data_IF_122579999714
#
_entry.id   IF_122579999714
#
_cell.length_a   1.000
_cell.length_b   1.000
_cell.length_c   1.000
_cell.angle_alpha   90.00
_cell.angle_beta   90.00
_cell.angle_gamma   90.00
#
_symmetry.space_group_name_H-M   'P 1'
#
loop_
_entity.id
_entity.type
_entity.pdbx_description
1 polymer ?
#
# COMPACT_ATOMS: atom_id res chain seq x y z
N UNK A 1 -18.10 11.06 -15.32
CA UNK A 1 -16.78 10.74 -15.24
C UNK A 1 -16.28 9.61 -13.87
N UNK A 2 -15.88 8.68 -14.39
CA UNK A 2 -15.31 7.93 -13.19
C UNK A 2 -14.43 8.26 -12.34
N UNK A 3 -14.62 8.58 -10.74
CA UNK A 3 -14.65 9.14 -9.91
C UNK A 3 -13.48 8.24 -9.39
N UNK A 4 -11.69 9.06 -9.25
CA UNK A 4 -10.48 8.61 -9.41
C UNK A 4 -10.23 8.33 -7.74
N UNK A 5 -10.67 8.55 -6.90
CA UNK A 5 -10.21 8.49 -5.12
C UNK A 5 -11.55 6.93 -5.04
N UNK A 6 -12.24 6.65 -5.48
CA UNK A 6 -13.01 5.59 -5.40
C UNK A 6 -12.85 4.37 -6.05
N UNK A 7 -13.06 3.49 -5.55
CA UNK A 7 -12.67 1.66 -6.47
C UNK A 7 -13.51 0.77 -5.64
N UNK A 8 -13.76 -0.45 -6.49
CA UNK A 8 -14.82 -1.37 -5.93
C UNK A 8 -16.45 -1.14 -6.42
N UNK A 9 -17.25 -1.76 -6.60
CA UNK A 9 -18.75 -2.33 -6.06
C UNK A 9 -18.88 -3.12 -5.12
N UNK A 10 -19.04 -4.01 -4.53
CA UNK A 10 -19.35 -5.01 -3.84
C UNK A 10 -18.38 -4.30 -2.43
N UNK A 11 -17.71 -4.44 -2.61
CA UNK A 11 -16.23 -4.12 -1.70
C UNK A 11 -16.12 -2.56 -2.14
N UNK A 12 -16.51 -2.09 -1.42
CA UNK A 12 -15.96 -0.49 -2.33
C UNK A 12 -15.03 0.60 -1.39
N UNK A 13 -14.16 1.25 -2.20
CA UNK A 13 -13.22 2.02 -0.76
C UNK A 13 -13.31 3.55 -1.37
N UNK A 14 -13.26 4.66 -0.71
CA UNK A 14 -13.26 5.90 -0.87
C UNK A 14 -11.57 6.48 -0.21
N UNK A 15 -10.50 6.76 -1.37
CA UNK A 15 -9.78 7.45 -0.39
C UNK A 15 -9.91 8.77 -0.24
N UNK A 16 -9.45 9.68 1.26
CA UNK A 16 -9.23 11.14 1.05
C UNK A 16 -8.02 11.37 2.01
N UNK A 17 -8.21 12.60 1.57
CA UNK A 17 -7.10 13.48 2.36
C UNK A 17 -5.79 14.00 1.53
N UNK A 18 -4.80 13.81 1.67
CA UNK A 18 -3.51 14.84 1.51
C UNK A 18 -2.22 15.03 2.04
N UNK A 19 -1.49 14.34 1.42
CA UNK A 19 0.00 14.49 2.02
C UNK A 19 0.72 15.36 2.60
N UNK A 20 0.29 16.93 2.80
CA UNK A 20 0.49 17.92 3.39
C UNK A 20 -0.60 18.54 4.57
N UNK A 21 -1.71 17.78 4.19
CA UNK A 21 -3.09 18.15 4.98
C UNK A 21 -3.48 17.50 6.32
N UNK A 22 -4.21 17.23 6.92
CA UNK A 22 -4.36 17.21 8.19
C UNK A 22 -4.13 15.37 8.70
N UNK A 23 -4.33 14.75 7.76
CA UNK A 23 -4.60 13.02 7.02
C UNK A 23 -4.78 12.92 5.99
N UNK A 24 -4.46 11.49 5.83
CA UNK A 24 -4.52 10.53 4.75
C UNK A 24 -6.19 9.54 5.23
N UNK A 25 -6.75 9.17 4.76
CA UNK A 25 -7.64 8.33 4.87
C UNK A 25 -8.49 7.45 3.58
N UNK A 26 -9.35 6.73 4.22
CA UNK A 26 -10.36 5.58 3.46
C UNK A 26 -11.73 5.36 4.11
N UNK A 27 -12.47 5.58 3.46
CA UNK A 27 -13.86 4.86 3.74
C UNK A 27 -13.83 3.54 3.45
N UNK A 28 -14.69 2.44 4.07
CA UNK A 28 -14.61 1.26 3.33
C UNK A 28 -16.35 0.87 3.14
N UNK A 29 -16.76 0.68 2.33
CA UNK A 29 -18.16 0.23 2.45
C UNK A 29 -18.65 -1.13 1.74
N UNK A 30 -19.33 -1.84 2.28
CA UNK A 30 -19.72 -3.42 1.50
C UNK A 30 -19.04 -4.12 2.32
N UNK A 31 -18.26 -3.91 3.43
CA UNK A 31 -17.88 -4.97 4.07
C UNK A 31 -18.48 -5.75 5.44
N UNK A 32 -19.09 -6.98 5.21
CA UNK A 32 -19.69 -8.20 5.84
C UNK A 32 -19.92 -7.35 7.26
N UNK A 33 -20.66 -7.70 8.14
CA UNK A 33 -21.27 -7.66 9.61
C UNK A 33 -20.49 -8.94 10.20
N UNK A 34 -19.82 -9.13 11.35
CA UNK A 34 -18.81 -10.37 11.85
C UNK A 34 -17.82 -10.37 11.57
N UNK A 35 -17.59 -10.35 10.85
CA UNK A 35 -15.52 -9.89 10.29
C UNK A 35 -14.85 -9.69 11.91
N UNK A 36 -14.27 -10.65 12.15
CA UNK A 36 -12.62 -9.96 13.22
C UNK A 36 -11.96 -9.52 12.34
N UNK A 37 -11.81 -8.41 12.89
CA UNK A 37 -10.83 -7.48 12.51
C UNK A 37 -10.39 -6.30 13.76
N UNK A 38 -9.18 -6.58 13.86
CA UNK A 38 -8.22 -5.69 14.79
C UNK A 38 -7.72 -4.73 14.39
N UNK A 39 -7.44 -3.82 15.21
CA UNK A 39 -6.60 -2.58 14.54
C UNK A 39 -5.55 -2.72 14.12
N UNK A 40 -4.52 -3.82 14.92
CA UNK A 40 -3.12 -4.14 15.01
C UNK A 40 -3.27 -5.18 13.69
N UNK A 41 -4.10 -6.14 13.13
CA UNK A 41 -3.73 -6.44 11.72
C UNK A 41 -3.78 -5.34 10.55
N UNK A 42 -4.57 -4.11 11.01
CA UNK A 42 -4.64 -3.19 9.98
C UNK A 42 -2.76 -2.30 10.11
N UNK A 43 -2.80 -2.45 11.19
CA UNK A 43 -1.35 -1.72 11.33
C UNK A 43 -0.53 -2.35 11.04
N UNK A 44 -0.11 -3.21 11.45
CA UNK A 44 0.76 -4.61 10.89
C UNK A 44 1.13 -4.23 9.48
N UNK A 45 0.25 -4.19 8.62
CA UNK A 45 0.30 -3.85 6.71
C UNK A 45 0.70 -2.48 6.44
N UNK A 46 0.11 -1.19 7.13
CA UNK A 46 0.65 -0.35 7.39
C UNK A 46 2.19 0.13 7.83
N UNK A 47 2.47 -0.66 8.86
CA UNK A 47 3.77 -0.44 9.52
C UNK A 47 4.56 -1.42 7.54
N UNK A 48 4.32 -2.55 6.97
CA UNK A 48 5.10 -3.32 6.16
C UNK A 48 5.24 -2.17 4.98
N UNK A 49 3.84 -0.40 5.00
CA UNK A 49 4.41 0.36 3.67
C UNK A 49 5.04 1.31 4.43
N UNK A 50 5.19 1.91 5.33
CA UNK A 50 5.55 2.79 6.17
C UNK A 50 6.85 3.46 5.76
N UNK A 51 7.35 4.58 5.25
CA UNK A 51 8.73 5.07 4.95
C UNK A 51 9.75 4.59 5.62
N UNK A 52 10.94 4.85 5.47
CA UNK A 52 12.19 4.61 6.08
C UNK A 52 12.25 3.69 7.02
N UNK A 53 11.88 1.90 5.92
CA UNK A 53 11.92 0.68 7.01
C UNK A 53 13.73 0.00 6.32
N UNK A 54 14.56 1.03 5.43
CA UNK A 54 15.90 0.20 5.15
C UNK A 54 16.33 1.33 4.71
N UNK A 55 18.05 1.36 4.43
CA UNK A 55 18.71 2.25 4.25
C UNK A 55 18.77 2.20 2.89
N UNK A 56 17.77 1.07 1.88
CA UNK A 56 17.87 1.26 0.16
C UNK A 56 16.81 2.26 0.43
N UNK A 57 15.85 2.33 1.29
CA UNK A 57 14.35 3.52 0.81
C UNK A 57 14.48 4.79 1.18
N UNK A 58 14.13 5.69 0.93
CA UNK A 58 13.52 7.43 1.43
C UNK A 58 13.32 7.71 3.15
N UNK A 59 14.83 8.24 3.41
CA UNK A 59 15.17 8.58 4.89
C UNK A 59 14.02 9.01 5.58
N UNK A 60 12.67 9.60 4.94
CA UNK A 60 11.46 10.11 5.72
C UNK A 60 11.29 8.91 6.96
N UNK A 61 10.54 9.47 8.01
CA UNK A 61 9.87 8.20 9.12
C UNK A 61 8.68 9.01 9.30
N UNK A 62 7.85 8.04 9.15
CA UNK A 62 6.23 8.49 9.79
C UNK A 62 5.70 7.21 10.49
N UNK A 63 5.11 7.33 11.18
CA UNK A 63 4.23 6.38 11.88
C UNK A 63 3.21 5.26 11.84
N UNK A 64 2.90 6.48 10.80
CA UNK A 64 1.44 5.69 9.97
C UNK A 64 0.67 5.00 10.91
N UNK A 65 0.19 5.61 12.61
CA UNK A 65 -0.23 5.04 13.25
C UNK A 65 -2.14 5.42 12.74
N UNK A 66 -3.10 3.90 12.44
CA UNK A 66 -3.86 4.30 12.12
C UNK A 66 -5.41 4.74 13.14
N UNK A 67 -6.28 5.48 12.83
CA UNK A 67 -7.07 5.74 13.63
C UNK A 67 -8.60 5.23 12.90
N UNK A 68 -9.26 4.02 13.78
CA UNK A 68 -10.64 3.81 13.29
C UNK A 68 -11.80 4.60 14.25
N UNK A 69 -12.42 5.61 13.29
CA UNK A 69 -13.49 6.45 13.35
C UNK A 69 -15.06 5.60 13.27
N UNK A 70 -14.87 4.44 12.74
CA UNK A 70 -16.45 4.14 12.83
C UNK A 70 -16.46 2.42 12.37
N UNK A 71 -17.47 1.91 12.51
CA UNK A 71 -17.56 0.38 11.60
C UNK A 71 -17.26 -0.94 12.58
N UNK A 72 -16.61 -0.64 13.60
CA UNK A 72 -16.13 -1.39 14.56
C UNK A 72 -16.99 -1.51 15.89
N UNK A 73 -17.62 -3.02 16.56
CA UNK A 73 -18.26 -3.05 17.43
C UNK A 73 -17.26 -3.19 18.88
N UNK A 74 -16.82 -2.93 19.64
CA UNK A 74 -15.65 -2.94 20.72
C UNK A 74 -14.28 -2.86 20.03
N UNK A 75 -14.11 -2.02 18.84
CA UNK A 75 -12.30 -2.46 18.17
C UNK A 75 -12.26 -3.54 17.53
N UNK A 76 -12.83 -4.41 17.46
CA UNK A 76 -12.51 -5.89 16.89
C UNK A 76 -13.81 -6.19 16.31
N UNK A 77 -14.99 -5.87 15.91
CA UNK A 77 -16.00 -6.80 15.06
C UNK A 77 -16.48 -6.08 13.95
N UNK A 78 -16.76 -5.86 12.69
CA UNK A 78 -17.51 -4.91 11.68
C UNK A 78 -18.95 -4.85 12.41
N UNK A 79 -19.29 -4.08 11.82
CA UNK A 79 -20.49 -4.17 12.02
C UNK A 79 -21.18 -3.99 10.87
N UNK A 80 -20.77 -4.38 9.56
CA UNK A 80 -21.45 -4.05 8.57
C UNK A 80 -21.73 -2.14 7.81
N UNK A 81 -21.55 -1.45 8.73
CA UNK A 81 -21.54 0.41 8.36
C UNK A 81 -20.42 0.60 8.01
N UNK A 82 -20.51 1.81 7.25
CA UNK A 82 -18.76 2.42 6.90
C UNK A 82 -17.71 2.39 7.91
N UNK A 83 -16.86 1.48 7.47
CA UNK A 83 -15.47 1.74 8.39
C UNK A 83 -14.54 2.99 7.38
N UNK A 84 -14.54 3.86 8.60
CA UNK A 84 -13.82 5.48 8.44
C UNK A 84 -12.20 5.02 9.33
N UNK A 85 -11.62 5.18 8.40
CA UNK A 85 -9.67 4.87 9.25
C UNK A 85 -9.40 6.19 8.51
N UNK A 86 -8.50 6.73 9.12
CA UNK A 86 -7.61 8.15 9.06
C UNK A 86 -5.97 7.88 9.65
N UNK A 87 -4.87 8.67 8.96
CA UNK A 87 -3.89 7.79 9.73
C UNK A 87 -3.28 9.76 9.39
N UNK A 88 -3.32 10.43 10.77
CA UNK A 88 -3.15 11.83 10.68
C UNK A 88 -1.30 12.04 10.61
N UNK A 89 -1.17 13.17 9.76
CA UNK A 89 0.45 13.66 9.38
C UNK A 89 1.07 14.30 10.37
N UNK A 90 1.94 14.29 10.73
CA UNK A 90 2.66 14.42 11.85
C UNK A 90 4.05 15.35 11.72
N UNK A 91 4.77 15.23 10.56
CA UNK A 91 5.86 16.11 9.60
C UNK A 91 5.49 16.15 7.96
N UNK A 92 4.91 18.04 8.96
CA UNK A 92 4.66 18.38 7.56
C UNK A 92 5.79 19.69 7.42
N UNK A 93 6.33 19.72 6.16
CA UNK A 93 7.63 20.73 6.19
C UNK A 93 6.97 21.71 4.54
N UNK A 94 5.99 22.30 5.08
CA UNK A 94 5.68 23.23 3.59
C UNK A 94 6.34 24.46 3.40
N UNK A 95 7.59 24.33 4.16
CA UNK A 95 8.83 25.06 3.85
C UNK A 95 9.39 25.05 2.41
N UNK A 96 9.84 23.32 2.22
CA UNK A 96 10.55 22.82 1.47
C UNK A 96 9.95 22.70 -0.04
N UNK A 97 8.75 23.41 -0.53
CA UNK A 97 7.85 23.52 -1.86
C UNK A 97 7.94 24.43 -2.34
N UNK A 98 8.27 26.27 -1.59
CA UNK A 98 8.20 27.13 -2.08
C UNK A 98 8.42 27.50 -3.72
N UNK A 99 9.53 26.89 -4.38
CA UNK A 99 10.35 26.67 -5.68
C UNK A 99 9.25 25.99 -6.68
N UNK A 100 8.09 24.81 -5.82
CA UNK A 100 7.75 24.51 -6.19
C UNK A 100 6.37 24.69 -6.91
N UNK A 101 5.98 25.89 -6.58
CA UNK A 101 4.86 26.63 -6.70
C UNK A 101 4.59 27.10 -8.10
N UNK A 102 5.90 27.29 -8.98
CA UNK A 102 6.17 28.17 -9.98
C UNK A 102 6.72 27.26 -11.28
N UNK A 103 6.60 26.38 -10.38
CA UNK A 103 7.50 24.85 -12.12
C UNK A 103 6.82 23.56 -11.65
N UNK A 104 6.31 22.96 -12.66
CA UNK A 104 6.04 21.78 -12.40
C UNK A 104 7.28 20.52 -12.57
N UNK A 105 6.77 20.04 -11.61
CA UNK A 105 8.08 18.60 -11.22
C UNK A 105 7.45 18.04 -12.52
N UNK A 106 9.04 17.27 -13.31
CA UNK A 106 8.78 16.15 -14.06
C UNK A 106 8.61 14.92 -13.22
N UNK A 107 7.81 14.26 -13.92
CA UNK A 107 7.63 12.66 -13.39
C UNK A 107 6.34 13.00 -12.48
N UNK A 108 5.80 14.63 -11.70
CA UNK A 108 4.88 14.27 -11.00
C UNK A 108 3.46 14.75 -11.60
N UNK A 109 1.83 14.52 -11.04
CA UNK A 109 0.78 15.42 -11.84
C UNK A 109 0.76 16.63 -11.72
N UNK A 110 1.29 17.53 -11.06
CA UNK A 110 1.72 18.87 -11.29
C UNK A 110 0.88 19.38 -12.59
N UNK A 111 1.28 19.43 -13.64
CA UNK A 111 0.93 19.69 -14.95
C UNK A 111 -0.71 19.41 -15.27
N UNK A 112 -0.88 17.79 -15.46
CA UNK A 112 -1.82 17.01 -15.35
C UNK A 112 -3.16 16.90 -14.47
N UNK A 113 -2.91 18.06 -13.00
CA UNK A 113 -3.78 18.43 -11.83
C UNK A 113 -4.12 19.90 -12.46
N UNK A 114 -3.07 20.67 -13.18
CA UNK A 114 -3.30 22.22 -13.55
C UNK A 114 -4.10 22.34 -14.41
N UNK A 115 -3.98 21.03 -15.46
CA UNK A 115 -4.96 20.66 -16.94
C UNK A 115 -6.27 20.78 -16.67
N UNK A 116 -6.53 19.50 -15.51
CA UNK A 116 -7.42 19.01 -15.08
C UNK A 116 -8.52 19.73 -14.31
N UNK A 117 -8.08 20.63 -13.24
CA UNK A 117 -8.82 21.29 -12.26
C UNK A 117 -8.56 22.83 -12.13
N UNK A 118 -7.65 23.07 -12.86
CA UNK A 118 -7.18 25.00 -13.27
C UNK A 118 -6.58 25.22 -12.10
N UNK A 119 -6.16 24.60 -11.50
CA UNK A 119 -5.16 24.62 -9.85
C UNK A 119 -4.61 23.23 -9.16
N UNK A 120 -2.87 23.75 -8.53
CA UNK A 120 -2.33 22.14 -8.44
C UNK A 120 -2.51 22.48 -6.45
N UNK A 121 -1.78 21.79 -6.04
CA UNK A 121 -1.65 21.29 -4.59
C UNK A 121 -0.20 22.29 -4.27
N UNK A 122 -0.12 23.23 -3.96
CA UNK A 122 0.66 23.76 -3.46
C UNK A 122 2.23 23.53 -2.51
N UNK A 123 1.66 22.44 -1.45
CA UNK A 123 2.54 22.37 -0.63
C UNK A 123 2.42 20.44 -0.89
N UNK A 124 3.31 20.47 -1.57
CA UNK A 124 3.68 18.67 -1.94
C UNK A 124 2.79 17.89 -2.68
N UNK A 125 2.55 16.84 -3.01
CA UNK A 125 1.63 16.41 -4.19
C UNK A 125 0.54 16.07 -3.87
N UNK A 126 -0.09 16.69 -2.88
CA UNK A 126 -1.76 16.46 -2.34
C UNK A 126 -1.62 15.19 -2.49
N UNK A 127 -3.04 14.70 -3.25
CA UNK A 127 -3.61 13.40 -3.66
C UNK A 127 -2.80 12.69 -5.17
N UNK A 128 -1.98 13.32 -5.21
CA UNK A 128 -0.79 12.58 -6.63
C UNK A 128 0.23 11.82 -5.69
N UNK A 129 0.49 12.10 -4.37
CA UNK A 129 1.69 11.78 -3.38
C UNK A 129 1.18 10.14 -3.24
N UNK A 130 2.28 9.40 -2.90
CA UNK A 130 2.33 8.26 -2.46
C UNK A 130 2.01 7.61 -1.20
N UNK A 131 1.57 8.77 -0.54
CA UNK A 131 1.27 8.84 1.02
C UNK A 131 -0.15 8.49 0.86
N UNK A 132 -1.01 9.24 -0.29
CA UNK A 132 -2.35 8.05 -0.77
C UNK A 132 -2.39 6.83 -0.23
N UNK A 133 -1.37 6.29 -1.15
CA UNK A 133 -2.04 4.18 -0.61
C UNK A 133 -1.65 4.06 0.41
N UNK A 134 -2.05 4.56 1.42
CA UNK A 134 -2.25 4.63 3.18
C UNK A 134 -3.65 4.02 3.24
N UNK A 135 -4.15 4.99 2.50
CA UNK A 135 -5.83 4.19 2.47
C UNK A 135 -6.30 3.04 1.72
N UNK A 136 -5.57 2.83 0.85
CA UNK A 136 -5.20 1.62 -0.25
C UNK A 136 -4.76 0.17 0.50
N UNK A 137 -3.85 0.43 1.35
CA UNK A 137 -2.97 -0.52 2.22
C UNK A 137 -4.29 -0.69 3.42
N UNK A 138 -4.48 0.29 4.26
CA UNK A 138 -5.87 -0.61 5.14
C UNK A 138 -6.78 -0.74 4.66
N UNK A 139 -7.80 -0.31 3.57
CA UNK A 139 -8.77 -1.15 3.19
C UNK A 139 -8.47 -2.55 2.61
N UNK A 140 -7.12 -2.85 1.71
CA UNK A 140 -6.40 -3.69 1.60
C UNK A 140 -6.02 -4.98 2.95
N UNK A 141 -6.08 -4.26 4.31
CA UNK A 141 -6.03 -4.87 5.21
C UNK A 141 -6.94 -5.78 5.67
N UNK A 142 -8.28 -5.45 5.31
CA UNK A 142 -9.63 -5.82 5.65
C UNK A 142 -9.73 -6.53 4.32
N UNK A 143 -9.74 -6.35 3.17
CA UNK A 143 -9.85 -6.92 2.25
C UNK A 143 -9.29 -8.44 2.43
N UNK A 144 -8.27 -8.75 2.46
CA UNK A 144 -7.60 -9.58 3.05
C UNK A 144 -8.19 -10.47 4.01
N UNK A 145 -8.42 -9.94 5.22
CA UNK A 145 -9.04 -11.04 6.49
C UNK A 145 -10.46 -11.19 6.01
N UNK A 146 -10.80 -10.29 5.02
CA UNK A 146 -11.99 -10.95 4.27
C UNK A 146 -12.26 -12.21 3.72
N UNK A 147 -11.19 -11.91 2.70
CA UNK A 147 -10.95 -13.59 1.76
C UNK A 147 -9.96 -14.19 2.62
N UNK A 148 -9.42 -14.39 3.54
CA UNK A 148 -9.17 -15.29 4.14
C UNK A 148 -9.99 -16.05 5.08
N UNK A 149 -11.01 -15.52 5.84
CA UNK A 149 -12.01 -15.98 6.86
C UNK A 149 -12.85 -16.68 5.52
N UNK A 150 -13.29 -15.80 4.58
CA UNK A 150 -14.34 -16.48 3.55
C UNK A 150 -13.70 -17.81 2.12
N UNK A 151 -12.79 -18.02 2.07
CA UNK A 151 -12.45 -18.67 1.20
C UNK A 151 -11.05 -19.37 1.46
N UNK A 152 -10.20 -19.08 2.51
CA UNK A 152 -8.33 -19.07 2.82
C UNK A 152 -7.85 -18.90 1.86
N UNK A 153 -8.40 -17.46 1.16
CA UNK A 153 -7.65 -17.02 0.46
C UNK A 153 -6.25 -16.32 0.74
N UNK A 154 -4.95 -16.51 0.69
CA UNK A 154 -3.54 -15.50 0.48
C UNK A 154 -3.37 -14.47 -0.42
N UNK A 155 -2.76 -13.76 -0.03
CA UNK A 155 -2.26 -13.00 -0.87
C UNK A 155 -0.94 -12.26 -0.91
N UNK A 156 -0.67 -12.71 -1.50
CA UNK A 156 1.58 -12.65 -1.30
C UNK A 156 2.05 -11.63 -2.28
N UNK A 157 2.79 -10.82 -2.48
CA UNK A 157 3.55 -9.91 -3.15
C UNK A 157 5.23 -9.91 -2.82
N UNK A 158 6.09 -10.03 -3.69
CA UNK A 158 7.32 -10.26 -3.59
C UNK A 158 7.96 -9.42 -4.75
N UNK A 159 9.58 -9.00 -4.68
CA UNK A 159 10.11 -8.73 -5.91
C UNK A 159 10.85 -9.59 -6.18
N UNK A 160 10.21 -9.16 -7.62
CA UNK A 160 11.03 -10.76 -8.83
C UNK A 160 11.94 -10.27 -9.44
N UNK A 161 12.09 -8.78 -9.77
CA UNK A 161 13.42 -8.23 -10.32
C UNK A 161 13.38 -6.94 -10.38
N UNK A 162 15.05 -6.56 -10.06
CA UNK A 162 15.07 -5.76 -9.66
C UNK A 162 16.25 -5.20 -11.10
N UNK A 163 16.16 -4.08 -11.51
CA UNK A 163 17.45 -4.10 -13.02
C UNK A 163 16.99 -5.33 -13.75
N UNK A 164 18.19 -5.58 -13.72
CA UNK A 164 18.64 -6.68 -14.74
C UNK A 164 18.92 -8.68 -14.14
N UNK A 165 18.56 -8.26 -12.65
CA UNK A 165 18.83 -9.03 -11.90
C UNK A 165 17.52 -9.78 -11.30
N UNK A 166 16.91 -10.66 -11.91
CA UNK A 166 15.75 -11.29 -11.77
C UNK A 166 15.69 -13.06 -10.57
N UNK A 167 14.97 -13.37 -10.30
CA UNK A 167 14.74 -14.22 -8.91
C UNK A 167 13.92 -15.27 -10.26
N UNK A 168 14.18 -16.48 -10.90
CA UNK A 168 13.98 -17.00 -11.05
C UNK A 168 12.74 -18.40 -10.95
N UNK A 169 14.04 -19.10 -9.83
CA UNK A 169 13.61 -20.37 -9.36
C UNK A 169 12.39 -20.27 -8.07
N UNK A 170 11.47 -18.99 -8.17
CA UNK A 170 10.31 -18.83 -7.07
C UNK A 170 9.27 -19.44 -7.74
N UNK A 171 9.04 -20.76 -7.15
CA UNK A 171 7.45 -21.21 -7.27
C UNK A 171 6.18 -20.83 -6.32
N UNK A 172 5.48 -19.81 -7.06
CA UNK A 172 4.36 -19.37 -6.36
C UNK A 172 3.72 -19.57 -4.99
N UNK A 173 3.56 -21.07 -5.28
CA UNK A 173 2.30 -21.78 -4.33
C UNK A 173 3.31 -22.40 -3.56
N UNK A 174 4.88 -21.91 -2.68
CA UNK A 174 4.91 -22.08 -2.18
C UNK A 174 5.78 -20.88 -1.26
N UNK A 175 6.19 -20.14 -2.11
CA UNK A 175 6.72 -18.94 -1.10
C UNK A 175 5.45 -18.77 0.31
N UNK A 176 6.23 -18.61 1.39
CA UNK A 176 5.58 -17.54 2.51
C UNK A 176 5.73 -16.10 2.62
N UNK A 177 5.16 -15.08 3.32
CA UNK A 177 5.15 -14.44 3.85
C UNK A 177 6.74 -13.76 4.52
N UNK A 178 6.72 -15.59 5.73
CA UNK A 178 7.96 -15.20 5.86
C UNK A 178 9.16 -14.80 5.16
N UNK A 179 9.34 -15.65 4.26
CA UNK A 179 10.85 -16.00 2.74
C UNK A 179 10.51 -14.37 2.41
N UNK A 180 9.49 -13.72 2.06
CA UNK A 180 9.57 -12.56 1.77
C UNK A 180 9.88 -10.89 2.37
N UNK A 181 9.37 -11.79 3.50
CA UNK A 181 10.03 -10.66 4.89
C UNK A 181 11.71 -10.85 5.48
N UNK A 182 11.73 -11.71 5.05
CA UNK A 182 13.57 -12.21 5.39
C UNK A 182 14.36 -11.72 4.90
N UNK A 183 13.87 -10.52 4.20
CA UNK A 183 15.29 -9.23 3.94
C UNK A 183 14.75 -8.18 3.58
N UNK A 184 14.96 -6.96 3.39
CA UNK A 184 15.03 -6.01 3.05
C UNK A 184 14.31 -5.46 1.65
N UNK A 185 15.12 -6.10 0.40
CA UNK A 185 14.16 -6.00 -1.09
C UNK A 185 13.03 -6.62 -1.02
N UNK A 186 12.32 -7.84 -0.02
CA UNK A 186 11.63 -8.30 -0.11
C UNK A 186 11.12 -9.48 -1.18
N UNK A 187 12.41 -10.27 -1.33
CA UNK A 187 12.83 -11.20 -2.42
C UNK A 187 12.82 -12.70 -1.88
N UNK A 188 11.94 -13.85 -1.96
CA UNK A 188 12.26 -15.21 -1.49
C UNK A 188 13.31 -15.43 -1.37
N UNK A 189 14.41 -15.32 -3.35
CA UNK A 189 15.70 -15.86 -3.26
C UNK A 189 16.42 -15.33 -2.55
N UNK A 190 17.21 -15.35 -0.81
CA UNK A 190 18.05 -14.75 -0.20
C UNK A 190 18.94 -14.81 -1.05
N UNK A 191 20.31 -15.36 -2.11
CA UNK A 191 21.00 -15.03 -2.77
C UNK A 191 20.59 -13.71 -4.12
N UNK A 192 19.57 -14.15 -4.57
CA UNK A 192 19.51 -13.07 -5.53
C UNK A 192 19.25 -11.54 -4.69
N UNK A 193 18.44 -11.69 -3.54
CA UNK A 193 18.12 -10.59 -2.57
C UNK A 193 19.62 -9.63 -2.44
N UNK A 194 20.49 -10.67 -2.01
CA UNK A 194 21.59 -10.08 -1.85
C UNK A 194 22.09 -8.76 -3.18
N UNK A 195 22.25 -9.39 -4.31
CA UNK A 195 22.31 -8.88 -5.07
C UNK A 195 21.96 -8.04 -6.05
N UNK A 196 20.66 -7.90 -5.41
CA UNK A 196 19.35 -7.07 -6.14
C UNK A 196 19.93 -5.56 -4.78
N UNK A 197 19.97 -6.04 -3.67
CA UNK A 197 20.28 -4.92 -2.70
C UNK A 197 21.90 -4.41 -2.83
N UNK A 198 22.98 -5.00 -3.59
CA UNK A 198 23.91 -4.42 -3.93
C UNK A 198 24.17 -3.48 -5.18
N UNK A 199 22.75 -4.34 -6.38
CA UNK A 199 22.67 -3.09 -7.57
C UNK A 199 21.78 -1.41 -7.13
N UNK A 200 20.87 -1.95 -6.31
CA UNK A 200 20.24 -0.80 -6.01
C UNK A 200 20.88 0.33 -5.25
N UNK A 201 22.34 -0.05 -4.39
CA UNK A 201 23.25 0.51 -3.20
C UNK A 201 24.16 1.55 -4.32
N UNK A 202 24.53 0.62 -5.33
CA UNK A 202 25.74 0.89 -6.49
C UNK A 202 24.69 2.05 -7.28
N UNK A 203 23.48 1.71 -7.96
CA UNK A 203 22.92 2.91 -8.77
C UNK A 203 22.70 4.20 -7.60
N UNK A 204 22.31 4.03 -6.16
CA UNK A 204 22.03 5.14 -5.65
C UNK A 204 23.72 5.90 -5.29
N UNK A 205 24.28 5.49 -5.12
CA UNK A 205 25.60 5.84 -5.06
C UNK A 205 26.12 6.92 -6.44
N UNK A 206 25.51 6.34 -7.60
CA UNK A 206 25.80 7.28 -8.63
C UNK A 206 24.18 8.44 -8.75
N UNK A 207 23.67 8.75 -7.59
CA UNK A 207 22.46 9.49 -7.80
C UNK A 207 21.57 9.39 -8.73
N UNK A 208 20.99 7.75 -9.34
CA UNK A 208 20.06 6.87 -9.86
C UNK A 208 19.08 6.30 -9.28
N UNK A 209 17.99 5.86 -10.35
CA UNK A 209 17.54 4.85 -9.17
C UNK A 209 17.08 3.88 -10.40
N UNK A 210 16.75 2.87 -10.36
CA UNK A 210 16.52 1.80 -11.20
C UNK A 210 14.95 1.20 -11.05
N UNK A 211 14.53 0.41 -12.21
CA UNK A 211 13.00 -0.17 -12.03
C UNK A 211 13.04 -1.59 -11.52
N UNK A 212 12.00 -1.88 -11.11
CA UNK A 212 12.00 -3.24 -10.75
C UNK A 212 10.67 -4.04 -11.64
N UNK A 213 10.17 -5.49 -10.93
CA UNK A 213 9.31 -5.76 -10.99
C UNK A 213 8.54 -7.10 -9.93
N UNK A 214 7.51 -6.95 -9.48
CA UNK A 214 7.20 -7.00 -8.39
C UNK A 214 5.77 -8.32 -8.71
N UNK A 215 6.10 -9.58 -8.29
CA UNK A 215 5.00 -10.80 -8.49
C UNK A 215 4.32 -10.63 -7.21
N UNK A 216 2.90 -10.81 -8.17
CA UNK A 216 1.45 -10.73 -6.94
C UNK A 216 1.18 -12.32 -6.86
N UNK A 217 0.86 -12.79 -6.16
CA UNK A 217 -0.24 -14.29 -6.01
C UNK A 217 -1.04 -14.28 -5.55
N UNK A 218 -1.84 -14.79 -5.65
CA UNK A 218 -3.54 -14.41 -5.08
C UNK A 218 -3.44 -16.89 -4.89
N UNK A 219 -3.72 -16.97 -3.73
CA UNK A 219 -3.51 -17.98 -3.85
C UNK A 219 -5.09 -18.94 -2.66
N UNK A 220 -5.92 -19.51 -3.36
CA UNK A 220 -6.99 -20.67 -1.99
C UNK A 220 -5.51 -21.67 -1.75
N UNK A 221 -6.09 -21.73 -0.42
CA UNK A 221 -5.23 -22.79 0.47
C UNK A 221 -6.40 -23.99 0.65
N UNK A 222 -7.38 -23.80 0.50
CA UNK A 222 -8.45 -24.82 0.69
C UNK A 222 -8.75 -25.29 -1.06
N UNK A 223 -8.92 -26.77 -1.21
CA UNK A 223 -9.54 -27.44 -2.34
C UNK A 223 -10.61 -26.46 -2.88
N UNK A 224 -10.87 -26.50 -4.12
CA UNK A 224 -12.27 -26.15 -4.21
C UNK A 224 -13.10 -27.42 -3.92
N UNK A 225 -14.09 -27.60 -2.72
CA UNK A 225 -14.69 -28.29 -2.84
C UNK A 225 -15.48 -28.69 -4.04
N UNK A 226 -15.41 -29.77 -4.67
CA UNK A 226 -15.90 -30.32 -5.67
C UNK A 226 -17.80 -30.11 -5.51
N UNK A 227 -18.63 -29.06 -5.69
CA UNK A 227 -19.98 -29.57 -5.24
C UNK A 227 -20.44 -30.83 -6.47
N UNK A 228 -20.36 -31.80 -6.77
CA UNK A 228 -21.41 -33.53 -6.71
C UNK A 228 -21.99 -32.81 -6.92
N UNK A 229 -22.33 -32.31 -8.24
CA UNK A 229 -24.15 -32.35 -8.74
C UNK A 229 -24.77 -33.48 -8.87
N UNK A 230 -25.51 -34.22 -7.87
CA UNK A 230 -26.07 -34.89 -8.02
C UNK A 230 -27.35 -34.87 -8.91
#
# INVERSE_FOLDING_TARGET
MAMGSSFGDLFRISTFGESHGGGVGVIVEGCPPRLNLSVESIQAELDRRKPGQSHITTPRKEADQVEILSGLLDGETTLGTPIAMVVRNKDQRPGDYKDMAVAFRPSHADATYQAKYGIQARSGGGRASARETIGRVAAGAIAKQLLKQAAGTEILAWVKRIHTIEASGIDPQQVQLSDVEANIVRCPEPAIAERMIERIEAIGREGDSCGGVIELSLIHISEPTRHSSI
#
